data_IF_129624495681
#
_entry.id   IF_129624495681
#
_cell.length_a   1.000
_cell.length_b   1.000
_cell.length_c   1.000
_cell.angle_alpha   90.00
_cell.angle_beta   90.00
_cell.angle_gamma   90.00
#
_symmetry.space_group_name_H-M   'P 1'
#
loop_
_entity.id
_entity.type
_entity.pdbx_description
1 polymer ?
#
# COMPACT_ATOMS: atom_id res chain seq x y z
N UNK A 1 22.22 32.45 19.00
CA UNK A 1 21.14 32.20 19.99
C UNK A 1 20.50 31.10 18.95
N UNK A 2 19.98 29.80 19.50
CA UNK A 2 19.39 28.92 18.98
C UNK A 2 18.09 29.74 18.91
N UNK A 3 17.71 29.87 17.41
CA UNK A 3 15.95 30.14 17.71
C UNK A 3 15.09 28.80 17.77
N UNK A 4 14.21 29.23 18.37
CA UNK A 4 13.15 27.84 19.26
C UNK A 4 12.71 26.97 17.64
N UNK A 5 12.76 25.82 17.97
CA UNK A 5 12.06 24.90 16.81
C UNK A 5 10.87 24.76 16.81
N UNK A 6 10.24 24.73 16.03
CA UNK A 6 9.05 24.46 15.91
C UNK A 6 8.55 23.24 15.15
N UNK A 7 7.95 22.34 15.59
CA UNK A 7 7.67 20.97 15.10
C UNK A 7 6.10 20.84 14.42
N UNK A 8 6.56 20.36 13.14
CA UNK A 8 5.16 20.44 12.16
C UNK A 8 3.92 19.75 12.66
N UNK A 9 3.69 18.80 13.59
CA UNK A 9 2.93 18.62 14.09
C UNK A 9 2.13 18.81 15.13
N UNK A 10 2.57 19.96 15.50
CA UNK A 10 2.26 21.57 16.68
C UNK A 10 1.48 22.82 15.63
N UNK A 11 2.32 22.49 14.38
CA UNK A 11 1.23 23.25 13.42
C UNK A 11 0.27 22.90 12.83
N UNK A 12 -0.01 21.73 12.50
CA UNK A 12 -0.95 21.09 11.86
C UNK A 12 -1.84 21.18 13.02
N UNK A 13 -3.27 21.79 12.82
CA UNK A 13 -4.18 22.04 13.36
C UNK A 13 -4.41 23.60 14.35
N UNK A 14 -3.02 24.27 14.28
CA UNK A 14 -3.54 25.18 14.85
C UNK A 14 -4.69 26.01 14.41
N UNK A 15 -5.35 27.19 15.19
CA UNK A 15 -6.19 27.90 14.20
C UNK A 15 -5.69 29.01 13.23
N UNK A 16 -6.42 29.15 12.23
CA UNK A 16 -6.04 30.39 11.84
C UNK A 16 -6.33 31.96 11.87
N UNK A 17 -5.49 32.57 12.77
CA UNK A 17 -6.19 33.68 13.07
C UNK A 17 -6.33 34.88 12.09
N UNK A 18 -7.42 35.90 11.87
CA UNK A 18 -7.00 37.22 10.76
C UNK A 18 -6.00 38.08 12.01
N UNK A 19 -6.00 39.02 11.30
CA UNK A 19 -5.03 40.40 12.01
C UNK A 19 -5.78 40.76 13.34
N UNK A 20 -6.83 40.55 13.51
CA UNK A 20 -7.66 41.02 14.71
C UNK A 20 -7.55 40.26 15.73
N UNK A 21 -7.09 38.88 15.39
CA UNK A 21 -6.86 37.64 16.49
C UNK A 21 -8.78 36.89 16.39
N UNK A 22 -9.15 37.24 15.11
CA UNK A 22 -10.42 36.03 15.06
C UNK A 22 -10.62 34.60 14.21
N UNK A 23 -10.93 33.88 14.71
CA UNK A 23 -10.34 32.38 14.20
C UNK A 23 -11.06 32.41 12.87
N UNK A 24 -10.29 32.39 11.50
CA UNK A 24 -10.94 32.18 10.44
C UNK A 24 -10.62 30.58 9.46
N UNK A 25 -10.30 30.13 10.35
CA UNK A 25 -10.25 28.43 9.82
C UNK A 25 -8.89 27.70 10.70
N UNK A 26 -8.59 26.49 10.15
CA UNK A 26 -7.32 25.87 10.85
C UNK A 26 -6.52 25.65 9.69
N UNK A 27 -4.88 25.93 9.83
CA UNK A 27 -4.35 25.03 9.62
C UNK A 27 -4.11 23.47 8.89
N UNK A 28 -3.82 22.93 7.84
CA UNK A 28 -3.94 21.56 7.66
C UNK A 28 -2.54 20.97 7.25
N UNK A 29 -2.28 21.96 6.90
CA UNK A 29 -0.59 21.32 6.48
C UNK A 29 0.66 22.29 5.99
N UNK A 30 1.81 22.04 5.52
CA UNK A 30 3.30 22.72 5.59
C UNK A 30 3.51 22.73 4.27
N UNK A 31 3.79 23.38 3.30
CA UNK A 31 4.16 23.49 1.70
C UNK A 31 5.76 24.07 2.03
N UNK A 32 6.37 23.35 1.64
CA UNK A 32 8.06 23.38 1.67
C UNK A 32 8.39 23.57 -0.13
N UNK A 33 9.72 24.16 -0.35
CA UNK A 33 10.53 24.30 -1.60
C UNK A 33 11.50 23.48 -1.18
N UNK A 34 12.33 22.81 -2.19
CA UNK A 34 13.63 22.55 -2.13
C UNK A 34 14.53 24.22 -1.36
N UNK A 35 15.70 23.68 -0.82
CA UNK A 35 16.50 24.98 -1.19
C UNK A 35 17.55 25.22 -1.92
N UNK A 36 18.34 26.05 -2.74
CA UNK A 36 19.26 26.34 -3.46
C UNK A 36 20.48 26.01 -3.32
N UNK A 37 21.57 25.47 -4.06
CA UNK A 37 22.93 25.00 -3.82
C UNK A 37 22.91 24.42 -2.45
N UNK A 38 22.31 23.91 -1.95
CA UNK A 38 22.54 22.82 -1.06
C UNK A 38 22.10 23.54 0.87
N UNK A 39 21.51 24.65 0.32
CA UNK A 39 20.53 25.28 1.84
C UNK A 39 19.56 24.60 1.75
N UNK A 40 18.59 24.80 3.20
CA UNK A 40 17.86 24.17 3.68
C UNK A 40 16.44 24.22 3.01
N UNK A 41 15.36 23.21 3.03
CA UNK A 41 14.23 23.43 2.37
C UNK A 41 13.05 24.90 2.95
N UNK A 42 12.69 25.26 2.37
CA UNK A 42 12.32 26.78 2.86
C UNK A 42 10.48 26.28 2.76
N UNK A 43 10.10 26.78 3.80
CA UNK A 43 8.44 27.07 3.86
C UNK A 43 8.36 28.16 2.88
N UNK A 44 7.23 28.07 1.94
CA UNK A 44 6.61 28.65 1.33
C UNK A 44 5.28 29.39 1.77
N UNK A 45 4.42 28.15 2.33
CA UNK A 45 3.03 28.59 3.14
C UNK A 45 2.92 27.69 3.71
N UNK A 46 1.19 27.58 4.15
CA UNK A 46 0.64 26.93 4.43
C UNK A 46 -0.67 26.15 3.82
N UNK A 47 -1.49 24.94 4.09
CA UNK A 47 -2.46 24.81 3.51
C UNK A 47 -3.15 24.84 4.93
N UNK A 48 -4.87 25.36 4.50
CA UNK A 48 -5.68 25.68 6.03
C UNK A 48 -7.16 25.30 5.34
N UNK A 49 -8.26 25.18 6.21
CA UNK A 49 -9.23 24.90 5.85
C UNK A 49 -9.82 26.17 6.50
N UNK A 50 -10.56 27.10 5.49
CA UNK A 50 -11.26 27.93 6.00
C UNK A 50 -12.81 28.01 5.16
N UNK A 51 -14.17 28.26 5.92
CA UNK A 51 -14.91 27.85 4.83
C UNK A 51 -15.48 26.68 4.27
N UNK A 52 -14.84 25.36 4.52
CA UNK A 52 -15.41 24.34 3.77
C UNK A 52 -14.05 24.16 2.84
N UNK A 53 -13.59 24.91 2.65
CA UNK A 53 -12.17 25.03 1.32
C UNK A 53 -10.80 24.96 2.12
N UNK A 54 -10.09 24.37 0.91
CA UNK A 54 -8.74 24.75 1.55
C UNK A 54 -8.32 25.63 0.54
N UNK A 55 -7.28 26.43 1.35
CA UNK A 55 -6.79 27.12 0.51
C UNK A 55 -5.49 27.38 0.70
N UNK A 56 -4.74 27.92 0.01
CA UNK A 56 -3.06 28.63 0.51
C UNK A 56 -3.05 29.80 1.09
N UNK A 57 -2.09 29.83 2.15
CA UNK A 57 -1.45 30.95 3.00
C UNK A 57 -0.02 31.17 3.08
N UNK A 58 -0.11 31.98 2.50
CA UNK A 58 2.00 32.20 2.12
C UNK A 58 2.34 32.55 3.07
N UNK A 59 3.72 32.20 3.44
CA UNK A 59 4.51 32.33 4.56
C UNK A 59 4.89 33.73 5.08
N UNK A 60 4.85 34.22 4.30
CA UNK A 60 5.38 35.76 4.44
C UNK A 60 4.05 36.63 4.82
N UNK A 61 2.60 36.24 4.68
CA UNK A 61 1.70 36.91 4.87
C UNK A 61 1.09 36.32 6.64
N UNK A 62 2.23 35.24 7.44
CA UNK A 62 2.09 35.19 8.54
C UNK A 62 2.43 36.28 9.23
N UNK A 63 2.07 37.03 10.69
CA UNK A 63 3.07 37.64 11.43
C UNK A 63 3.13 36.59 12.42
N UNK A 64 2.53 35.66 13.08
CA UNK A 64 2.99 34.79 14.07
C UNK A 64 2.56 33.54 14.01
N UNK A 65 3.94 32.53 14.49
CA UNK A 65 3.12 31.25 13.86
C UNK A 65 3.66 30.93 16.09
N UNK A 66 2.65 30.82 16.65
CA UNK A 66 2.77 30.49 17.82
C UNK A 66 1.94 29.30 18.26
N UNK A 67 2.02 29.21 19.77
CA UNK A 67 0.91 28.13 20.40
C UNK A 67 -0.29 28.46 20.22
N UNK A 68 -0.46 29.80 20.12
CA UNK A 68 -2.47 30.00 20.08
C UNK A 68 -2.71 30.02 19.04
N UNK A 69 -2.13 29.80 17.94
CA UNK A 69 -2.36 29.79 16.33
C UNK A 69 -1.26 30.41 15.38
N UNK A 70 -2.08 30.64 14.25
CA UNK A 70 -0.93 31.28 13.06
C UNK A 70 -2.08 32.66 13.12
N UNK A 71 -1.41 33.73 13.24
CA UNK A 71 -1.87 35.41 12.83
C UNK A 71 -1.51 35.64 11.67
N UNK A 72 -2.18 36.22 11.11
CA UNK A 72 -2.31 36.93 9.64
C UNK A 72 -2.04 38.03 9.79
N UNK A 73 -1.09 38.80 8.92
CA UNK A 73 -0.61 40.10 8.69
C UNK A 73 -1.84 41.01 8.29
N UNK A 74 -2.60 40.84 7.33
CA UNK A 74 -3.86 41.54 6.70
C UNK A 74 -4.43 40.37 6.30
N UNK A 75 -5.99 40.81 5.90
CA UNK A 75 -7.10 40.41 5.54
C UNK A 75 -6.77 39.91 4.12
N UNK A 76 -6.43 40.06 3.91
CA UNK A 76 -6.29 39.81 1.96
C UNK A 76 -5.95 37.93 2.03
N UNK A 77 -6.52 37.13 1.82
CA UNK A 77 -6.49 35.90 1.94
C UNK A 77 -7.16 35.34 0.19
N UNK A 78 -6.27 34.63 -0.39
CA UNK A 78 -7.00 34.19 -1.43
C UNK A 78 -7.56 32.69 -1.29
N UNK A 79 -8.71 33.13 -1.44
CA UNK A 79 -9.79 31.70 -1.44
C UNK A 79 -10.15 30.73 -2.51
N UNK A 80 -9.50 31.17 -3.88
CA UNK A 80 -9.13 29.65 -4.57
C UNK A 80 -8.28 28.85 -4.38
N UNK A 81 -8.95 27.40 -4.66
CA UNK A 81 -8.57 25.98 -4.17
C UNK A 81 -7.32 25.74 -4.18
N UNK A 82 -6.60 25.28 -3.13
CA UNK A 82 -4.99 25.20 -3.60
C UNK A 82 -4.87 24.03 -4.02
N UNK A 83 -3.41 24.24 -5.11
CA UNK A 83 -3.07 23.10 -6.03
C UNK A 83 -1.65 23.31 -5.64
N UNK A 84 -0.89 22.13 -5.72
CA UNK A 84 0.28 21.87 -5.54
C UNK A 84 1.48 22.48 -6.75
N UNK A 85 2.15 23.61 -6.84
CA UNK A 85 2.81 23.78 -7.89
C UNK A 85 4.25 22.61 -7.89
N UNK A 86 4.50 22.90 -9.17
CA UNK A 86 5.58 22.06 -9.87
C UNK A 86 6.87 22.35 -8.54
N UNK A 87 7.62 21.40 -8.06
CA UNK A 87 8.90 21.85 -7.05
C UNK A 87 7.93 22.18 -5.27
N UNK A 88 6.96 21.91 -5.29
CA UNK A 88 6.72 21.90 -4.15
C UNK A 88 6.27 20.80 -3.32
N UNK A 89 6.51 20.78 -1.94
CA UNK A 89 6.00 19.56 -0.93
C UNK A 89 5.17 20.11 0.25
N UNK A 90 4.01 19.17 0.26
CA UNK A 90 3.39 19.04 1.78
C UNK A 90 3.95 17.98 2.69
N UNK A 91 4.19 18.69 4.08
CA UNK A 91 4.98 18.23 5.13
C UNK A 91 4.29 16.98 5.14
N UNK A 92 3.19 17.27 5.66
CA UNK A 92 2.20 15.69 6.34
C UNK A 92 2.30 14.77 5.56
N UNK A 93 1.89 14.88 3.54
CA UNK A 93 1.66 13.88 2.86
C UNK A 93 2.77 13.19 2.50
N UNK A 94 3.89 14.27 2.23
CA UNK A 94 5.04 13.80 1.49
C UNK A 94 6.30 13.47 1.77
N UNK A 95 6.17 14.13 3.08
CA UNK A 95 7.41 13.64 4.41
C UNK A 95 7.31 13.16 5.32
N UNK A 96 6.08 13.28 6.07
CA UNK A 96 5.92 12.68 7.64
C UNK A 96 5.24 11.15 7.61
N UNK A 97 5.80 10.30 7.92
CA UNK A 97 5.45 8.57 7.61
C UNK A 97 6.49 7.96 6.50
N UNK A 98 7.49 9.09 5.92
CA UNK A 98 8.13 8.21 4.89
C UNK A 98 9.31 7.47 5.82
N UNK A 99 9.40 6.10 4.91
CA UNK A 99 10.56 5.36 5.50
C UNK A 99 12.12 5.90 5.12
N UNK A 100 12.93 6.02 5.92
CA UNK A 100 14.21 6.43 5.93
C UNK A 100 15.13 5.17 6.54
N UNK A 101 15.82 3.83 5.29
CA UNK A 101 16.05 2.61 6.32
C UNK A 101 15.19 2.14 6.74
N UNK A 102 15.76 1.63 8.14
CA UNK A 102 14.40 1.33 9.16
C UNK A 102 13.76 2.01 10.00
N UNK A 103 13.92 3.05 9.36
CA UNK A 103 13.39 3.97 10.52
C UNK A 103 12.02 5.04 9.50
N UNK A 104 11.55 5.82 10.12
CA UNK A 104 10.36 6.27 9.74
C UNK A 104 10.57 7.90 10.19
N UNK A 105 9.78 8.94 9.40
CA UNK A 105 10.05 10.50 9.46
C UNK A 105 8.52 10.58 11.04
N UNK A 106 8.84 10.81 11.83
CA UNK A 106 8.14 11.02 12.72
C UNK A 106 7.42 12.48 12.41
N UNK A 107 8.31 14.04 12.67
CA UNK A 107 8.02 15.02 12.73
C UNK A 107 8.94 15.47 11.99
N UNK A 108 8.66 17.21 11.61
CA UNK A 108 9.49 17.95 11.24
C UNK A 108 10.05 19.22 11.52
N UNK A 109 10.93 19.19 11.94
CA UNK A 109 11.19 20.75 12.94
C UNK A 109 12.19 22.09 12.10
N UNK A 110 10.63 22.89 12.22
CA UNK A 110 10.98 24.51 11.28
C UNK A 110 11.60 25.72 12.46
N UNK A 111 13.13 26.01 11.81
CA UNK A 111 13.49 27.10 12.34
C UNK A 111 12.97 28.41 11.41
N UNK A 112 12.89 29.37 12.35
CA UNK A 112 12.66 30.99 12.17
C UNK A 112 14.33 31.42 10.86
N UNK A 113 14.07 31.69 9.69
CA UNK A 113 15.00 31.88 9.34
C UNK A 113 15.64 33.91 9.53
N UNK A 114 16.98 33.43 9.78
CA UNK A 114 17.37 35.24 10.58
C UNK A 114 17.57 36.57 9.72
N UNK A 115 17.60 35.70 7.85
CA UNK A 115 18.23 36.36 7.02
C UNK A 115 17.16 37.02 5.96
N UNK A 116 15.83 36.91 6.58
CA UNK A 116 14.72 37.87 5.31
C UNK A 116 13.95 38.74 5.96
N UNK A 117 14.10 39.62 5.28
CA UNK A 117 13.24 41.07 6.04
C UNK A 117 11.87 41.20 5.97
N UNK A 118 11.31 40.01 5.84
CA UNK A 118 9.78 39.45 5.64
C UNK A 118 9.25 38.46 6.12
N UNK A 119 10.55 37.42 7.42
CA UNK A 119 9.77 36.69 8.01
C UNK A 119 9.75 35.33 7.25
N UNK A 120 10.05 33.98 7.69
CA UNK A 120 10.17 32.98 6.88
C UNK A 120 10.95 31.85 7.66
N UNK A 121 10.46 30.50 7.75
CA UNK A 121 11.11 29.42 7.94
C UNK A 121 11.79 28.52 7.00
N UNK A 122 12.26 28.00 7.61
CA UNK A 122 13.24 26.35 7.17
C UNK A 122 13.04 25.34 7.63
N UNK A 123 13.46 23.95 6.93
CA UNK A 123 13.66 22.47 7.33
C UNK A 123 14.81 22.71 8.38
N UNK A 124 14.84 22.41 9.57
CA UNK A 124 16.02 22.23 10.48
C UNK A 124 16.46 20.95 10.70
N UNK A 125 15.95 20.44 11.46
CA UNK A 125 16.04 18.98 11.94
C UNK A 125 14.56 17.86 11.34
N UNK A 126 14.95 16.85 11.44
CA UNK A 126 13.82 16.04 11.24
C UNK A 126 13.95 15.26 12.20
N UNK A 127 12.55 14.19 12.67
CA UNK A 127 12.71 13.59 13.48
C UNK A 127 12.12 12.16 13.27
N UNK A 128 13.49 11.26 13.26
CA UNK A 128 13.08 9.69 12.62
C UNK A 128 12.78 8.83 14.16
N UNK A 129 11.73 7.88 13.66
CA UNK A 129 11.62 6.59 14.59
C UNK A 129 11.31 5.36 14.24
N UNK A 130 11.55 4.53 15.38
CA UNK A 130 11.30 3.17 14.89
C UNK A 130 9.75 2.31 14.86
N UNK A 131 9.10 1.97 14.47
CA UNK A 131 8.21 1.10 14.45
C UNK A 131 8.55 -0.05 15.17
N UNK A 132 8.32 -0.76 16.73
CA UNK A 132 8.21 -1.54 17.52
C UNK A 132 6.89 -1.74 17.95
N UNK A 133 6.99 -3.68 17.69
CA UNK A 133 5.71 -4.25 17.95
C UNK A 133 5.25 -4.18 19.00
N UNK A 134 5.86 -3.65 20.11
CA UNK A 134 5.99 -3.75 21.49
C UNK A 134 5.75 -2.40 22.29
N UNK A 135 4.49 -2.31 23.11
CA UNK A 135 4.71 -0.77 23.35
C UNK A 135 5.40 -0.22 24.72
N UNK A 136 6.70 -0.51 23.69
CA UNK A 136 8.00 0.64 24.40
C UNK A 136 7.64 1.93 23.61
N UNK A 137 8.32 3.17 24.51
CA UNK A 137 7.92 4.33 24.05
C UNK A 137 8.79 4.22 22.70
N UNK A 138 8.65 4.75 21.67
CA UNK A 138 9.30 4.80 20.62
C UNK A 138 10.83 5.36 20.41
N UNK A 139 12.01 5.07 20.08
CA UNK A 139 13.12 5.69 20.32
C UNK A 139 12.87 6.73 18.82
N UNK A 140 13.24 8.00 19.47
CA UNK A 140 13.58 9.24 18.48
C UNK A 140 14.58 9.39 18.41
N UNK A 141 15.03 9.85 16.71
CA UNK A 141 16.27 10.27 16.79
C UNK A 141 16.36 11.56 15.85
N UNK A 142 17.01 12.58 16.51
CA UNK A 142 16.87 13.62 15.24
C UNK A 142 18.21 13.81 14.39
N UNK A 143 17.83 13.88 13.51
CA UNK A 143 19.07 14.36 12.27
C UNK A 143 18.72 15.58 11.60
N UNK A 144 19.92 16.00 11.34
CA UNK A 144 19.76 17.23 10.08
C UNK A 144 19.03 17.07 8.81
N UNK A 145 18.39 18.04 8.30
CA UNK A 145 17.94 18.09 7.07
C UNK A 145 18.28 17.12 6.20
N UNK A 146 19.73 17.63 6.04
CA UNK A 146 20.70 16.99 5.44
C UNK A 146 20.97 15.39 5.30
N UNK A 147 20.82 15.06 5.95
CA UNK A 147 20.81 13.18 6.17
C UNK A 147 19.53 12.42 5.31
N UNK A 148 19.04 13.37 4.95
CA UNK A 148 17.28 13.11 4.86
C UNK A 148 16.86 13.86 3.40
N UNK A 149 18.01 14.88 2.45
CA UNK A 149 17.83 15.80 1.77
C UNK A 149 16.73 15.10 0.51
N UNK A 150 16.95 13.73 0.33
CA UNK A 150 15.92 13.38 -0.72
C UNK A 150 14.54 13.28 -0.86
N UNK A 151 14.28 13.27 0.46
CA UNK A 151 12.58 14.18 0.81
C UNK A 151 12.07 15.26 0.38
N UNK A 152 13.15 15.93 0.45
CA UNK A 152 12.45 17.64 0.02
C UNK A 152 13.06 17.63 -1.62
N UNK A 153 14.09 17.14 -1.65
CA UNK A 153 13.99 17.13 -3.51
C UNK A 153 12.59 17.45 -4.37
N UNK A 154 13.17 18.23 -5.36
CA UNK A 154 12.29 18.76 -6.16
C UNK A 154 11.49 17.41 -6.65
N UNK A 155 10.14 17.69 -6.97
CA UNK A 155 9.05 16.21 -7.34
C UNK A 155 9.61 16.34 -8.73
N UNK A 156 10.23 15.03 -9.22
CA UNK A 156 9.60 14.88 -10.86
C UNK A 156 8.26 15.00 -11.08
N UNK A 157 8.53 15.31 -12.61
CA UNK A 157 7.15 15.00 -12.95
C UNK A 157 6.57 13.74 -12.62
N UNK A 158 7.50 12.73 -12.95
CA UNK A 158 6.83 11.07 -12.72
C UNK A 158 6.22 11.24 -11.06
N UNK A 159 7.43 11.52 -9.62
CA UNK A 159 6.81 11.68 -8.54
C UNK A 159 5.37 12.12 -8.12
N UNK A 160 5.19 13.20 -9.02
CA UNK A 160 3.96 14.09 -9.28
C UNK A 160 2.91 13.55 -9.39
N UNK A 161 3.35 13.06 -10.67
CA UNK A 161 2.10 11.48 -11.16
C UNK A 161 1.74 10.46 -10.49
N UNK A 162 2.69 10.08 -9.92
CA UNK A 162 3.03 8.72 -8.31
C UNK A 162 1.44 8.83 -7.44
N UNK A 163 2.21 10.24 -7.14
CA UNK A 163 1.49 10.94 -6.00
C UNK A 163 -0.38 11.34 -6.37
N UNK A 164 -0.40 11.65 -7.59
CA UNK A 164 -1.78 12.03 -8.17
C UNK A 164 -2.28 10.49 -8.19
N UNK A 165 -1.80 9.13 -8.77
CA UNK A 165 -1.94 8.28 -8.97
C UNK A 165 -2.47 7.15 -7.32
N UNK A 166 -1.88 7.53 -6.30
CA UNK A 166 -1.78 6.74 -5.23
C UNK A 166 -3.04 6.48 -4.99
N UNK A 167 -4.29 7.27 -4.57
CA UNK A 167 -5.50 6.67 -4.21
C UNK A 167 -6.44 6.32 -5.45
N UNK A 168 -6.04 6.02 -6.28
CA UNK A 168 -6.88 5.23 -7.51
C UNK A 168 -7.07 3.81 -7.38
N UNK A 169 -7.89 3.11 -7.92
CA UNK A 169 -7.74 1.23 -7.78
C UNK A 169 -6.62 1.14 -8.69
N UNK A 170 -5.61 0.44 -8.03
CA UNK A 170 -4.62 -0.49 -8.98
C UNK A 170 -5.05 -0.30 -10.72
N UNK A 171 -6.56 -0.88 -10.80
CA UNK A 171 -6.57 -1.74 -12.34
C UNK A 171 -6.19 -0.23 -13.18
N UNK A 172 -7.35 0.80 -12.26
CA UNK A 172 -6.99 1.87 -13.39
C UNK A 172 -5.37 2.62 -13.49
N UNK A 173 -4.80 2.50 -12.48
CA UNK A 173 -3.43 3.07 -12.12
C UNK A 173 -2.86 1.99 -12.94
N UNK A 174 -2.58 0.38 -13.75
CA UNK A 174 -2.20 -0.24 -14.38
C UNK A 174 -2.55 0.27 -15.93
N UNK A 175 -3.67 0.49 -15.74
CA UNK A 175 -3.80 1.26 -17.34
C UNK A 175 -3.42 2.54 -17.60
N UNK A 176 -3.03 3.73 -16.62
CA UNK A 176 -2.61 4.15 -16.80
C UNK A 176 -0.67 4.31 -17.49
N UNK A 177 0.11 3.58 -16.66
CA UNK A 177 0.96 2.86 -16.55
C UNK A 177 1.38 2.55 -18.08
N UNK A 178 0.37 1.51 -18.61
CA UNK A 178 0.47 1.00 -19.48
C UNK A 178 0.10 1.58 -21.59
N UNK A 179 -0.34 3.12 -20.60
CA UNK A 179 -0.51 4.15 -22.01
C UNK A 179 0.45 5.25 -21.80
N UNK A 180 1.47 5.03 -20.91
CA UNK A 180 3.21 5.75 -20.88
C UNK A 180 3.91 5.03 -22.11
N UNK A 181 5.08 5.71 -22.64
CA UNK A 181 5.82 5.53 -22.93
C UNK A 181 7.20 4.43 -22.02
N UNK A 182 7.71 3.35 -22.39
CA UNK A 182 8.41 2.71 -21.84
C UNK A 182 9.53 2.74 -20.47
N UNK A 183 10.25 3.94 -21.45
CA UNK A 183 11.00 4.51 -20.24
C UNK A 183 10.38 5.83 -19.32
N UNK A 184 9.09 6.07 -19.43
CA UNK A 184 8.32 6.87 -18.23
C UNK A 184 7.53 6.07 -17.40
N UNK A 185 6.97 4.68 -17.88
CA UNK A 185 6.96 3.66 -17.18
C UNK A 185 7.43 3.27 -15.70
N UNK A 186 8.77 3.04 -16.53
CA UNK A 186 10.27 2.90 -15.27
C UNK A 186 10.05 4.03 -14.53
N UNK A 187 10.46 5.18 -14.85
CA UNK A 187 10.20 6.38 -13.98
C UNK A 187 9.18 6.40 -12.74
N UNK A 188 8.33 5.92 -13.51
CA UNK A 188 6.59 5.77 -12.81
C UNK A 188 6.95 5.19 -11.79
N UNK A 189 7.39 3.84 -11.91
CA UNK A 189 7.47 2.93 -10.88
C UNK A 189 8.49 3.29 -9.93
N UNK A 190 9.87 3.41 -10.71
CA UNK A 190 10.82 4.01 -9.26
C UNK A 190 9.81 5.16 -8.65
N UNK A 191 8.97 5.92 -8.59
CA UNK A 191 8.38 6.84 -8.35
C UNK A 191 7.78 6.77 -7.01
N UNK A 192 6.66 5.39 -7.36
CA UNK A 192 5.80 4.77 -6.84
C UNK A 192 6.08 4.29 -5.02
N UNK A 193 5.68 3.61 -4.04
CA UNK A 193 5.76 3.41 -3.02
C UNK A 193 5.76 1.65 -3.36
N UNK A 194 6.16 1.21 -2.49
CA UNK A 194 6.30 -0.57 -3.39
C UNK A 194 5.52 -1.47 -2.75
N UNK A 195 4.42 -1.17 -1.80
CA UNK A 195 3.54 -1.64 -1.36
C UNK A 195 2.95 -1.48 -2.86
N UNK A 196 2.49 -0.23 -3.60
CA UNK A 196 1.45 0.40 -4.56
C UNK A 196 1.95 -0.25 -5.95
N UNK A 197 3.36 0.01 -6.20
CA UNK A 197 3.99 -0.87 -6.77
C UNK A 197 3.69 -2.15 -7.52
N UNK A 198 3.32 -3.02 -6.05
CA UNK A 198 3.26 -4.32 -6.16
C UNK A 198 1.82 -4.75 -6.63
N UNK A 199 0.62 -3.74 -6.03
CA UNK A 199 -0.61 -4.06 -6.30
C UNK A 199 -0.61 -3.41 -8.12
N UNK A 200 0.59 -2.54 -8.36
CA UNK A 200 -0.05 -2.43 -9.92
C UNK A 200 0.53 -3.23 -10.87
N UNK A 201 1.42 -4.02 -10.46
CA UNK A 201 2.24 -5.07 -10.96
C UNK A 201 1.11 -6.28 -11.07
N UNK A 202 0.23 -6.09 -10.33
CA UNK A 202 -0.54 -7.61 -10.12
C UNK A 202 -1.80 -7.70 -11.20
N UNK A 203 -1.70 -5.79 -11.20
CA UNK A 203 -2.77 -6.02 -12.63
C UNK A 203 -2.34 -5.44 -14.06
N UNK A 204 -1.30 -5.84 -14.25
CA UNK A 204 -0.69 -6.06 -15.83
C UNK A 204 -0.34 -7.44 -16.34
N UNK A 205 -0.09 -7.81 -17.52
CA UNK A 205 0.23 -8.82 -17.97
C UNK A 205 1.84 -9.32 -17.48
N UNK A 206 1.90 -10.53 -17.39
CA UNK A 206 3.28 -10.71 -17.09
C UNK A 206 4.36 -10.48 -18.16
N UNK A 207 4.35 -10.40 -19.22
CA UNK A 207 5.51 -9.95 -19.98
C UNK A 207 5.80 -8.51 -19.89
N UNK A 208 4.57 -7.98 -19.16
CA UNK A 208 4.32 -6.39 -19.18
C UNK A 208 5.13 -6.54 -17.56
N UNK A 209 5.57 -7.14 -16.99
CA UNK A 209 5.26 -6.65 -15.31
C UNK A 209 6.82 -6.90 -15.43
N UNK A 210 8.01 -7.91 -16.02
CA UNK A 210 8.60 -8.04 -16.46
C UNK A 210 10.19 -6.95 -16.10
N UNK A 211 9.28 -5.62 -17.54
CA UNK A 211 9.85 -4.74 -18.39
C UNK A 211 9.71 -3.49 -17.66
N UNK A 212 8.34 -3.57 -16.53
CA UNK A 212 8.41 -2.69 -15.48
C UNK A 212 9.26 -2.73 -14.24
N UNK A 213 10.07 -3.84 -13.66
CA UNK A 213 10.77 -3.80 -12.74
C UNK A 213 12.34 -3.60 -13.50
N UNK A 214 12.54 -4.05 -14.29
CA UNK A 214 13.81 -3.85 -15.29
C UNK A 214 14.34 -2.60 -14.95
N UNK A 215 15.59 -2.58 -13.90
CA UNK A 215 16.60 -1.30 -14.13
C UNK A 215 16.20 -1.06 -12.06
N UNK A 216 15.24 -1.89 -11.73
CA UNK A 216 15.36 -1.31 -9.57
C UNK A 216 16.34 -2.68 -9.11
N UNK A 217 17.06 -1.27 -8.48
CA UNK A 217 18.21 -2.33 -7.60
C UNK A 217 17.79 -3.55 -6.80
N UNK A 218 18.55 -4.34 -6.85
CA UNK A 218 18.08 -6.06 -6.09
C UNK A 218 17.34 -5.71 -4.37
N UNK A 219 17.68 -4.46 -3.96
CA UNK A 219 17.01 -4.16 -2.66
C UNK A 219 15.95 -4.12 -2.86
N UNK A 220 15.39 -3.13 -3.38
CA UNK A 220 14.13 -2.50 -3.16
C UNK A 220 13.08 -3.67 -4.68
N UNK A 221 13.96 -4.38 -5.31
CA UNK A 221 13.17 -5.49 -5.69
C UNK A 221 12.51 -6.21 -4.84
N UNK A 222 12.98 -6.89 -4.12
CA UNK A 222 13.22 -7.76 -2.93
C UNK A 222 11.93 -7.14 -2.39
N UNK A 223 11.83 -6.13 -1.68
CA UNK A 223 10.58 -5.10 -1.41
C UNK A 223 9.66 -4.84 -1.65
N UNK A 224 9.48 -5.04 -3.14
CA UNK A 224 8.45 -5.03 -3.88
C UNK A 224 8.04 -6.70 -3.84
N UNK A 225 8.85 -7.18 -4.39
CA UNK A 225 8.25 -8.80 -4.36
C UNK A 225 7.54 -9.62 -3.00
N UNK A 226 7.97 -8.56 -2.10
CA UNK A 226 7.38 -9.07 -0.94
C UNK A 226 6.04 -8.65 -0.33
N UNK A 227 5.51 -7.56 -1.16
CA UNK A 227 4.59 -6.82 -1.01
C UNK A 227 3.61 -7.59 -1.86
N UNK A 228 3.87 -8.48 -3.02
CA UNK A 228 2.88 -9.15 -3.74
C UNK A 228 2.26 -10.47 -3.48
N UNK A 229 1.18 -10.70 -3.97
CA UNK A 229 0.25 -12.03 -3.63
C UNK A 229 1.17 -13.48 -4.05
N UNK A 230 1.57 -13.94 -3.64
CA UNK A 230 2.49 -14.98 -3.31
C UNK A 230 2.42 -15.77 -5.26
N UNK A 231 0.85 -16.37 -5.60
CA UNK A 231 0.62 -16.10 -7.00
C UNK A 231 0.47 -15.90 -8.00
N UNK A 232 0.59 -14.66 -7.77
CA UNK A 232 0.81 -13.36 -8.88
C UNK A 232 2.73 -13.73 -9.03
N UNK A 233 3.69 -13.21 -7.92
CA UNK A 233 4.60 -13.18 -7.81
C UNK A 233 5.53 -14.71 -8.28
N UNK A 234 4.92 -15.69 -7.89
CA UNK A 234 5.32 -17.33 -8.62
C UNK A 234 4.77 -17.21 -10.16
N UNK A 235 3.84 -16.47 -10.94
CA UNK A 235 4.10 -16.09 -12.24
C UNK A 235 4.72 -15.47 -12.70
N UNK A 236 4.59 -14.20 -12.30
CA UNK A 236 5.88 -13.16 -12.64
C UNK A 236 7.35 -14.10 -12.59
N UNK A 237 8.17 -14.73 -11.44
CA UNK A 237 9.01 -15.37 -11.76
C UNK A 237 9.12 -16.51 -12.79
N UNK A 238 8.13 -16.77 -12.94
CA UNK A 238 8.16 -18.00 -13.91
C UNK A 238 8.31 -17.30 -15.72
N UNK A 239 7.93 -16.14 -15.74
CA UNK A 239 7.93 -15.35 -16.91
C UNK A 239 9.25 -14.74 -17.23
N UNK A 240 10.51 -14.64 -15.82
CA UNK A 240 11.70 -14.07 -15.70
C UNK A 240 12.83 -15.23 -16.69
N UNK A 241 13.70 -14.38 -16.97
CA UNK A 241 14.71 -15.65 -17.55
C UNK A 241 15.51 -16.02 -16.17
N UNK A 242 15.60 -17.52 -16.78
CA UNK A 242 16.20 -18.39 -15.69
C UNK A 242 17.36 -17.78 -14.70
N UNK A 243 18.38 -17.02 -15.56
CA UNK A 243 19.28 -16.74 -14.39
C UNK A 243 19.04 -15.30 -13.62
N UNK A 244 17.90 -14.59 -13.60
CA UNK A 244 17.39 -13.85 -13.25
C UNK A 244 16.82 -14.26 -12.17
N UNK A 245 15.64 -14.99 -12.22
CA UNK A 245 14.42 -16.10 -11.03
C UNK A 245 15.82 -16.51 -10.84
N UNK A 246 16.81 -17.13 -10.30
CA UNK A 246 17.78 -17.96 -9.82
C UNK A 246 18.65 -17.00 -8.94
N UNK A 247 18.93 -15.68 -9.24
CA UNK A 247 19.16 -14.69 -8.29
C UNK A 247 18.17 -13.74 -7.63
N UNK A 248 17.03 -13.85 -7.92
CA UNK A 248 16.20 -13.57 -6.65
C UNK A 248 15.92 -14.37 -5.99
N UNK A 249 15.67 -15.90 -5.98
CA UNK A 249 15.29 -17.19 -5.42
C UNK A 249 16.43 -17.26 -4.45
N UNK A 250 17.45 -16.58 -4.63
CA UNK A 250 19.30 -16.57 -3.94
C UNK A 250 18.97 -15.85 -2.87
N UNK A 251 17.99 -14.40 -3.02
CA UNK A 251 18.04 -13.44 -2.53
C UNK A 251 16.95 -13.14 -1.37
N UNK A 252 16.25 -14.40 -1.62
CA UNK A 252 14.95 -14.39 -0.81
C UNK A 252 15.42 -14.96 0.37
N UNK A 253 14.40 -15.07 1.36
CA UNK A 253 14.31 -15.86 2.86
C UNK A 253 13.96 -17.28 2.20
N UNK A 254 14.84 -18.24 3.03
CA UNK A 254 15.26 -19.63 2.73
C UNK A 254 13.61 -20.19 2.84
N UNK A 255 12.68 -19.74 3.80
CA UNK A 255 11.40 -20.45 3.64
C UNK A 255 10.52 -19.81 2.42
N UNK A 256 10.74 -18.64 2.31
CA UNK A 256 10.04 -18.05 1.18
C UNK A 256 10.38 -18.71 -0.29
N UNK A 257 11.54 -18.47 -0.62
CA UNK A 257 12.60 -19.64 -1.82
C UNK A 257 12.06 -20.71 -1.95
N UNK A 258 11.72 -21.55 -0.70
CA UNK A 258 11.19 -23.29 -0.85
C UNK A 258 9.76 -22.53 -1.10
N UNK A 259 8.77 -22.01 -0.70
CA UNK A 259 8.02 -21.63 -1.36
C UNK A 259 7.74 -21.79 -2.55
N UNK A 260 7.91 -20.59 -2.90
CA UNK A 260 8.46 -20.16 -4.76
C UNK A 260 9.17 -21.40 -5.62
N UNK A 261 10.20 -22.04 -5.18
CA UNK A 261 10.33 -23.27 -5.77
C UNK A 261 9.28 -24.34 -5.69
N UNK A 262 8.55 -25.02 -5.15
CA UNK A 262 7.56 -25.60 -5.22
C UNK A 262 6.52 -24.90 -6.00
N UNK A 263 6.10 -23.77 -5.81
CA UNK A 263 5.33 -22.74 -6.72
C UNK A 263 5.63 -23.46 -8.41
N UNK A 264 6.92 -22.78 -8.48
CA UNK A 264 7.55 -22.83 -9.75
C UNK A 264 7.27 -24.26 -10.35
N UNK A 265 7.21 -25.61 -9.62
CA UNK A 265 7.73 -26.89 -9.78
C UNK A 265 6.07 -27.33 -10.45
N UNK A 266 5.30 -26.66 -9.91
CA UNK A 266 3.46 -26.81 -11.26
C UNK A 266 3.79 -26.92 -12.42
N UNK A 267 2.91 -27.24 -12.74
CA UNK A 267 2.45 -26.87 -14.11
C UNK A 267 1.76 -25.64 -14.94
N UNK A 268 1.74 -24.49 -15.53
CA UNK A 268 0.91 -23.68 -15.79
C UNK A 268 -0.30 -24.30 -16.86
N UNK A 269 -1.28 -23.28 -15.96
CA UNK A 269 -2.91 -23.85 -16.75
C UNK A 269 -3.38 -25.31 -15.52
N UNK A 270 -2.78 -25.85 -14.67
CA UNK A 270 -3.21 -26.61 -13.90
C UNK A 270 -3.79 -25.07 -12.51
N UNK A 271 -4.18 -26.56 -11.48
CA UNK A 271 -4.63 -26.07 -10.30
C UNK A 271 -3.71 -25.62 -9.15
N UNK A 272 -1.99 -26.50 -9.72
CA UNK A 272 -0.81 -26.13 -8.55
C UNK A 272 -0.19 -24.61 -8.99
N UNK A 273 -0.46 -24.51 -10.49
CA UNK A 273 -0.31 -23.29 -10.57
C UNK A 273 -1.36 -22.26 -10.67
N UNK A 274 -2.14 -21.83 -10.73
CA UNK A 274 -3.01 -21.45 -10.28
C UNK A 274 -3.45 -20.88 -8.61
N UNK A 275 -2.92 -21.80 -7.73
CA UNK A 275 -3.49 -21.83 -6.20
C UNK A 275 -2.60 -20.96 -5.50
N UNK A 276 -3.44 -20.36 -4.42
CA UNK A 276 -2.24 -19.40 -3.41
C UNK A 276 -1.74 -20.26 -2.54
N UNK A 277 -0.86 -20.44 -1.71
CA UNK A 277 -0.66 -20.80 -0.61
C UNK A 277 -0.78 -20.04 0.47
N UNK A 278 -1.32 -18.45 0.88
CA UNK A 278 -1.64 -18.22 1.61
C UNK A 278 -3.25 -18.02 1.75
N UNK A 279 -3.63 -18.63 2.80
CA UNK A 279 -4.87 -18.70 2.94
C UNK A 279 -5.01 -19.06 4.81
N UNK A 280 -6.42 -18.62 5.40
CA UNK A 280 -6.92 -18.77 6.51
C UNK A 280 -6.74 -20.15 7.04
N UNK A 281 -5.59 -20.55 7.69
CA UNK A 281 -6.13 -21.81 8.31
C UNK A 281 -5.64 -22.19 9.68
N UNK A 282 -6.89 -23.33 10.58
CA UNK A 282 -6.59 -23.23 11.50
C UNK A 282 -7.21 -24.68 11.79
N UNK A 283 -7.11 -24.98 13.10
CA UNK A 283 -7.68 -26.38 13.85
C UNK A 283 -8.99 -26.48 14.05
N UNK A 284 -9.32 -27.63 14.27
CA UNK A 284 -10.33 -28.22 14.72
C UNK A 284 -10.57 -27.68 16.39
N UNK A 285 -10.09 -27.30 16.83
CA UNK A 285 -10.12 -27.06 18.24
C UNK A 285 -10.12 -25.53 18.64
N UNK A 286 -9.79 -24.97 17.85
CA UNK A 286 -10.02 -23.46 17.70
C UNK A 286 -11.10 -23.17 17.52
N UNK A 287 -11.60 -21.76 18.07
CA UNK A 287 -12.80 -21.14 18.32
C UNK A 287 -13.22 -20.48 17.16
N UNK A 288 -14.52 -20.04 16.80
CA UNK A 288 -15.32 -19.14 16.04
C UNK A 288 -14.93 -17.98 16.40
N UNK A 289 -14.44 -17.29 17.68
CA UNK A 289 -14.18 -15.82 17.91
C UNK A 289 -11.96 -16.18 17.51
N UNK A 290 -11.38 -16.72 17.62
CA UNK A 290 -10.30 -16.70 16.79
C UNK A 290 -10.31 -17.10 15.25
N UNK A 291 -10.79 -17.53 14.64
CA UNK A 291 -11.77 -17.67 13.34
C UNK A 291 -12.12 -15.98 12.82
N UNK A 292 -12.82 -15.69 13.17
CA UNK A 292 -13.83 -14.58 13.31
C UNK A 292 -12.42 -13.13 13.49
N UNK A 293 -11.34 -13.37 14.58
CA UNK A 293 -10.53 -12.77 14.92
C UNK A 293 -9.38 -12.66 13.29
N UNK A 294 -8.82 -14.00 12.83
CA UNK A 294 -8.39 -14.07 11.74
C UNK A 294 -9.13 -13.24 10.42
N UNK A 295 -9.93 -13.33 10.12
CA UNK A 295 -11.25 -12.96 8.67
C UNK A 295 -11.13 -11.33 8.82
N UNK A 296 -10.86 -10.40 10.49
CA UNK A 296 -11.22 -9.21 10.58
C UNK A 296 -10.08 -8.56 10.25
N UNK A 297 -8.60 -9.44 9.57
CA UNK A 297 -7.58 -8.65 9.37
C UNK A 297 -7.88 -8.20 7.84
N UNK A 298 -7.71 -6.65 7.61
CA UNK A 298 -7.68 -5.98 6.49
C UNK A 298 -7.07 -6.58 5.18
N UNK A 299 -5.69 -7.08 5.63
CA UNK A 299 -4.72 -7.86 4.96
C UNK A 299 -5.01 -8.85 3.82
N UNK A 300 -6.01 -9.55 4.32
CA UNK A 300 -6.89 -10.55 4.01
C UNK A 300 -7.93 -9.82 2.27
N UNK A 301 -7.51 -10.18 1.56
CA UNK A 301 -8.53 -10.62 0.29
C UNK A 301 -9.84 -11.05 0.71
N UNK A 302 -11.04 -10.32 -0.08
CA UNK A 302 -12.70 -10.53 -0.08
C UNK A 302 -12.59 -11.89 -0.02
N UNK A 303 -12.16 -13.04 -1.23
CA UNK A 303 -12.34 -13.98 -1.20
C UNK A 303 -11.47 -15.57 -0.23
N UNK A 304 -10.49 -14.33 -0.08
CA UNK A 304 -9.67 -15.72 0.95
C UNK A 304 -10.36 -15.90 2.68
N UNK A 305 -10.83 -14.41 2.67
CA UNK A 305 -11.59 -14.66 4.24
C UNK A 305 -12.71 -14.91 4.33
N UNK A 306 -13.58 -14.85 2.70
CA UNK A 306 -14.74 -15.96 3.19
C UNK A 306 -14.74 -16.81 3.47
N UNK A 307 -13.98 -17.65 3.70
CA UNK A 307 -13.76 -19.02 4.56
C UNK A 307 -12.46 -19.04 5.35
N UNK A 308 -12.38 -19.99 6.13
CA UNK A 308 -11.13 -20.61 6.90
C UNK A 308 -11.27 -22.20 6.43
N UNK A 309 -9.95 -22.49 6.28
CA UNK A 309 -9.60 -24.08 5.97
C UNK A 309 -9.45 -24.81 7.35
N UNK A 310 -9.95 -25.56 7.83
CA UNK A 310 -9.89 -26.11 9.19
C UNK A 310 -8.55 -27.56 8.58
N UNK A 311 -7.82 -27.88 9.12
CA UNK A 311 -6.58 -28.68 9.03
C UNK A 311 -5.76 -29.17 10.44
N UNK A 312 -5.81 -30.50 10.40
CA UNK A 312 -4.68 -31.18 11.50
C UNK A 312 -2.88 -30.26 11.30
N UNK A 313 -2.46 -30.52 12.43
CA UNK A 313 -1.22 -29.64 12.21
C UNK A 313 -0.32 -30.60 11.36
N UNK A 314 0.76 -29.56 10.89
CA UNK A 314 0.99 -28.30 10.77
C UNK A 314 -0.08 -27.55 10.20
N UNK A 315 0.17 -26.58 10.37
CA UNK A 315 -0.76 -25.52 10.21
C UNK A 315 -0.67 -24.39 8.43
N UNK A 316 1.12 -24.82 8.11
CA UNK A 316 1.59 -24.23 7.18
C UNK A 316 1.55 -25.10 6.17
N UNK A 317 1.68 -24.43 4.66
CA UNK A 317 1.28 -25.34 3.30
C UNK A 317 2.70 -26.08 3.25
N UNK A 318 2.86 -27.33 2.96
CA UNK A 318 1.92 -27.96 2.68
C UNK A 318 1.44 -28.74 4.38
N UNK A 319 0.07 -28.44 4.38
CA UNK A 319 -0.69 -28.76 5.88
C UNK A 319 -0.66 -30.62 6.25
N UNK A 320 -0.45 -30.21 7.45
CA UNK A 320 -1.44 -32.14 8.33
C UNK A 320 -2.79 -32.10 7.18
N UNK A 321 -3.48 -33.34 7.95
CA UNK A 321 -4.38 -33.37 7.08
C UNK A 321 -5.53 -32.30 7.09
N UNK A 322 -6.36 -32.30 5.47
CA UNK A 322 -6.95 -31.25 5.53
C UNK A 322 -8.76 -31.84 6.47
N UNK A 323 -9.22 -31.13 6.57
CA UNK A 323 -10.90 -31.64 7.80
C UNK A 323 -12.10 -31.30 6.78
N UNK A 324 -12.39 -29.97 6.39
CA UNK A 324 -13.07 -29.04 5.66
C UNK A 324 -12.86 -27.70 6.10
N UNK A 325 -13.94 -26.84 5.77
CA UNK A 325 -14.23 -25.47 5.76
C UNK A 325 -15.13 -25.00 6.95
N UNK A 326 -15.22 -23.98 6.95
CA UNK A 326 -15.77 -23.18 7.84
C UNK A 326 -16.42 -21.61 7.15
N UNK A 327 -17.47 -21.56 6.20
CA UNK A 327 -17.68 -20.15 5.79
C UNK A 327 -17.31 -19.18 7.04
N UNK A 328 -17.73 -17.41 6.92
CA UNK A 328 -17.66 -16.44 7.50
C UNK A 328 -18.97 -16.28 8.04
N UNK A 329 -20.02 -16.49 6.51
CA UNK A 329 -21.48 -16.76 7.54
C UNK A 329 -21.75 -17.66 8.04
N UNK A 330 -21.57 -19.11 8.39
CA UNK A 330 -21.40 -20.36 9.29
C UNK A 330 -21.18 -19.33 10.93
N UNK A 331 -19.81 -18.72 10.51
CA UNK A 331 -19.06 -17.98 11.93
C UNK A 331 -19.88 -17.01 12.68
N UNK A 332 -20.74 -16.39 11.96
CA UNK A 332 -21.28 -15.26 12.02
C UNK A 332 -22.82 -15.90 13.09
N UNK A 333 -23.01 -16.66 12.58
CA UNK A 333 -24.37 -17.86 13.31
C UNK A 333 -23.90 -18.33 14.36
N UNK A 334 -22.85 -18.92 14.65
CA UNK A 334 -22.57 -19.84 16.03
C UNK A 334 -22.21 -19.35 17.02
N UNK A 335 -21.83 -19.59 18.46
CA UNK A 335 -21.50 -18.69 19.37
C UNK A 335 -19.98 -19.34 19.47
N UNK A 336 -19.27 -17.72 20.00
CA UNK A 336 -18.11 -17.78 19.68
C UNK A 336 -17.32 -18.81 20.66
N UNK A 337 -17.60 -19.35 21.25
CA UNK A 337 -16.80 -20.27 22.37
C UNK A 337 -16.64 -21.48 21.60
N UNK A 338 -17.69 -21.39 20.42
CA UNK A 338 -18.01 -22.85 19.74
C UNK A 338 -16.31 -23.19 18.54
N UNK A 339 -16.15 -24.51 19.53
CA UNK A 339 -14.78 -25.61 18.24
C UNK A 339 -14.99 -25.15 17.21
N UNK A 340 -14.33 -25.15 16.24
CA UNK A 340 -14.43 -25.12 14.40
C UNK A 340 -14.66 -26.37 14.01
N UNK A 341 -14.42 -27.67 14.85
CA UNK A 341 -14.41 -29.10 14.44
C UNK A 341 -15.92 -29.38 14.72
N UNK A 342 -16.92 -28.51 15.34
CA UNK A 342 -18.37 -28.83 15.48
C UNK A 342 -19.19 -27.76 14.45
N UNK A 343 -17.91 -26.93 13.68
CA UNK A 343 -19.22 -26.27 12.47
C UNK A 343 -18.66 -26.33 10.70
N UNK A 344 -17.72 -27.60 10.52
CA UNK A 344 -16.93 -28.39 9.52
C UNK A 344 -18.26 -28.30 8.51
N UNK A 345 -18.06 -28.13 7.47
CA UNK A 345 -18.70 -28.01 6.26
C UNK A 345 -17.42 -29.05 5.26
N UNK A 346 -18.37 -29.75 4.79
CA UNK A 346 -17.38 -30.55 3.80
C UNK A 346 -17.74 -30.32 2.14
N UNK A 347 -16.63 -30.02 1.59
CA UNK A 347 -16.47 -29.60 0.29
C UNK A 347 -15.61 -30.39 -0.62
N UNK A 348 -15.98 -30.44 -1.33
CA UNK A 348 -15.11 -31.08 -2.53
C UNK A 348 -13.99 -30.13 -2.52
N UNK A 349 -12.25 -31.27 -2.81
CA UNK A 349 -10.99 -30.40 -2.99
C UNK A 349 -10.55 -31.31 -4.18
N UNK A 350 -9.52 -30.53 -4.64
CA UNK A 350 -9.12 -30.74 -6.04
C UNK A 350 -7.43 -31.19 -6.17
N UNK A 351 -6.83 -32.12 -7.03
CA UNK A 351 -5.77 -32.07 -7.16
C UNK A 351 -4.92 -31.22 -8.07
N UNK A 352 -3.50 -31.19 -7.80
CA UNK A 352 -2.75 -30.02 -8.30
C UNK A 352 -2.54 -29.88 -9.82
N UNK A 353 -2.93 -31.08 -10.03
CA UNK A 353 -3.26 -31.60 -11.80
C UNK A 353 -3.79 -31.05 -12.55
N UNK A 354 -4.92 -30.90 -12.49
CA UNK A 354 -6.45 -30.41 -12.62
C UNK A 354 -6.31 -29.27 -13.63
N UNK A 355 -7.02 -28.96 -14.74
CA UNK A 355 -6.48 -27.95 -15.48
C UNK A 355 -7.10 -27.00 -14.85
N UNK A 356 -7.04 -25.61 -15.39
CA UNK A 356 -7.62 -24.70 -15.21
C UNK A 356 -9.10 -24.37 -15.38
N UNK A 357 -9.74 -24.75 -16.23
CA UNK A 357 -11.12 -24.78 -17.02
C UNK A 357 -11.84 -25.82 -16.14
N UNK A 358 -11.33 -27.03 -15.34
CA UNK A 358 -12.14 -28.10 -14.70
C UNK A 358 -12.22 -27.33 -13.01
N UNK A 359 -10.93 -26.55 -12.47
CA UNK A 359 -11.21 -25.88 -11.84
C UNK A 359 -12.38 -24.66 -11.58
N UNK A 360 -12.54 -24.01 -12.84
CA UNK A 360 -13.99 -23.08 -12.95
C UNK A 360 -14.95 -23.81 -12.70
N UNK A 361 -15.30 -24.71 -13.56
CA UNK A 361 -16.35 -25.84 -13.67
C UNK A 361 -16.85 -25.98 -12.13
N UNK A 362 -15.77 -26.51 -11.44
CA UNK A 362 -16.38 -27.31 -9.79
C UNK A 362 -16.29 -25.64 -9.08
N UNK A 363 -15.86 -24.98 -9.16
CA UNK A 363 -16.45 -23.61 -8.61
C UNK A 363 -17.57 -22.77 -8.99
N UNK A 364 -17.97 -22.84 -9.77
CA UNK A 364 -19.36 -22.98 -10.98
C UNK A 364 -20.37 -23.61 -10.12
N UNK A 365 -20.15 -25.35 -10.38
CA UNK A 365 -21.17 -25.98 -10.06
C UNK A 365 -21.24 -26.29 -8.64
N UNK A 366 -20.58 -25.99 -7.98
CA UNK A 366 -20.67 -25.52 -6.80
C UNK A 366 -21.07 -24.56 -5.82
N UNK A 367 -21.29 -23.64 -6.78
CA UNK A 367 -21.12 -21.97 -6.59
C UNK A 367 -20.27 -21.76 -4.99
N UNK A 368 -18.75 -22.11 -5.16
CA UNK A 368 -17.83 -21.77 -3.72
C UNK A 368 -17.21 -20.75 -4.59
N UNK A 369 -16.87 -20.20 -3.63
CA UNK A 369 -15.95 -18.66 -3.42
C UNK A 369 -14.59 -18.78 -3.51
N UNK A 370 -13.98 -20.18 -2.75
CA UNK A 370 -12.76 -20.81 -3.20
C UNK A 370 -12.41 -22.41 -3.79
N UNK A 371 -11.78 -22.39 -3.68
CA UNK A 371 -11.29 -24.31 -3.41
C UNK A 371 -10.04 -25.01 -3.27
N UNK A 372 -10.02 -25.74 -1.97
CA UNK A 372 -8.86 -25.76 -1.47
C UNK A 372 -8.29 -27.23 -2.57
N UNK A 373 -7.27 -26.88 -2.58
CA UNK A 373 -6.21 -27.75 -3.67
C UNK A 373 -5.26 -29.04 -2.47
N UNK A 374 -5.52 -30.43 -2.40
CA UNK A 374 -4.62 -31.13 -1.89
C UNK A 374 -3.88 -32.30 -2.48
N UNK A 375 -3.00 -32.46 -2.24
CA UNK A 375 -2.39 -33.67 -2.44
C UNK A 375 -2.97 -35.02 -1.98
N UNK A 376 -2.27 -36.02 -2.75
CA UNK A 376 -2.68 -37.30 -2.68
C UNK A 376 -3.06 -37.98 -1.14
N UNK A 377 -2.45 -37.65 -0.39
CA UNK A 377 -2.14 -37.95 0.86
C UNK A 377 -3.09 -37.06 1.92
N UNK A 378 -4.16 -36.07 1.27
CA UNK A 378 -5.49 -35.32 1.63
C UNK A 378 -4.46 -34.04 2.40
N UNK A 379 -3.59 -33.38 2.29
CA UNK A 379 -2.55 -32.62 2.87
C UNK A 379 -3.27 -31.17 2.09
N UNK A 380 -3.57 -29.95 2.27
CA UNK A 380 -4.19 -28.87 2.00
C UNK A 380 -2.26 -27.96 1.51
N UNK A 381 -2.44 -28.25 0.07
CA UNK A 381 -1.45 -26.93 -0.37
C UNK A 381 -1.52 -26.11 -0.12
N UNK A 382 -3.06 -25.28 -0.59
CA UNK A 382 -3.21 -24.37 -1.20
C UNK A 382 -4.68 -24.32 -1.49
N UNK A 383 -5.59 -22.67 -1.75
CA UNK A 383 -6.74 -22.51 -2.17
C UNK A 383 -6.93 -21.96 -3.74
N UNK A 384 -7.97 -22.24 -4.68
CA UNK A 384 -7.88 -21.14 -5.62
C UNK A 384 -9.05 -20.34 -5.42
N UNK A 385 -9.04 -19.12 -5.74
CA UNK A 385 -10.53 -18.27 -5.52
C UNK A 385 -11.05 -17.97 -7.07
N UNK A 386 -12.40 -17.55 -6.63
CA UNK A 386 -13.44 -17.73 -8.13
C UNK A 386 -12.59 -16.68 -9.24
N UNK A 387 -12.00 -15.16 -8.25
CA UNK A 387 -10.90 -14.00 -9.18
C UNK A 387 -10.33 -14.67 -9.60
N UNK A 388 -9.40 -15.03 -9.61
CA UNK A 388 -7.75 -15.87 -10.26
C UNK A 388 -8.37 -16.72 -11.44
N UNK A 389 -9.51 -17.48 -11.22
CA UNK A 389 -10.06 -18.41 -12.38
C UNK A 389 -10.91 -17.70 -13.19
N UNK A 390 -11.54 -16.08 -12.66
CA UNK A 390 -12.07 -15.35 -13.88
C UNK A 390 -10.97 -14.48 -14.39
N UNK A 391 -9.81 -14.52 -14.16
CA UNK A 391 -8.68 -13.74 -15.22
C UNK A 391 -8.27 -14.87 -15.86
N UNK A 392 -8.04 -15.77 -15.41
CA UNK A 392 -7.51 -17.04 -16.22
C UNK A 392 -8.71 -17.36 -18.05
N UNK A 393 -9.77 -16.88 -17.30
CA UNK A 393 -11.02 -17.48 -17.97
C UNK A 393 -11.35 -16.26 -19.14
N UNK A 394 -11.12 -15.18 -18.48
CA UNK A 394 -11.49 -13.80 -19.23
C UNK A 394 -10.48 -13.86 -20.87
N UNK A 395 -11.34 -13.16 -22.26
CA UNK A 395 -10.25 -13.52 -22.89
C UNK A 395 -9.17 -12.18 -22.92
N UNK A 396 -7.84 -12.73 -23.21
CA UNK A 396 -6.56 -11.84 -23.45
C UNK A 396 -7.09 -10.56 -23.98
N UNK A 397 -6.48 -9.63 -22.73
CA UNK A 397 -6.75 -8.34 -22.80
C UNK A 397 -8.58 -7.30 -22.55
N UNK A 398 -9.27 -8.23 -21.87
CA UNK A 398 -10.28 -7.78 -21.20
C UNK A 398 -10.65 -6.75 -20.41
N UNK A 399 -9.32 -6.31 -19.46
CA UNK A 399 -9.20 -5.24 -19.07
C UNK A 399 -8.69 -3.92 -19.66
N UNK A 400 -8.55 -4.40 -21.34
CA UNK A 400 -7.88 -3.10 -22.00
C UNK A 400 -9.53 -2.64 -22.55
N UNK A 401 -10.66 -3.54 -22.41
CA UNK A 401 -11.69 -3.32 -23.54
C UNK A 401 -12.80 -2.49 -22.69
N UNK A 402 -12.38 -2.25 -21.21
CA UNK A 402 -13.04 -1.36 -20.59
C UNK A 402 -13.30 0.02 -21.08
N UNK A 403 -12.09 0.54 -21.60
CA UNK A 403 -11.54 1.90 -21.77
C UNK A 403 -12.49 2.18 -23.44
N UNK A 404 -13.24 1.44 -24.29
CA UNK A 404 -14.21 1.34 -25.09
C UNK A 404 -15.65 1.77 -24.82
N UNK A 405 -16.22 1.60 -23.54
CA UNK A 405 -17.36 1.26 -23.19
C UNK A 405 -17.79 2.71 -22.53
N UNK A 406 -18.26 3.59 -22.83
CA UNK A 406 -18.73 5.01 -22.10
C UNK A 406 -18.53 5.16 -20.42
N UNK A 407 -17.88 5.91 -19.85
CA UNK A 407 -17.73 5.92 -18.69
C UNK A 407 -18.94 5.35 -17.78
N UNK A 408 -18.82 4.38 -17.29
CA UNK A 408 -20.30 4.56 -16.11
C UNK A 408 -19.95 5.63 -14.86
N UNK A 409 -20.83 6.56 -15.00
CA UNK A 409 -20.85 7.36 -13.71
C UNK A 409 -21.65 6.52 -12.61
N UNK A 410 -20.75 6.53 -11.78
CA UNK A 410 -21.04 5.75 -10.50
C UNK A 410 -21.10 7.67 -9.92
N UNK A 411 -22.62 7.56 -9.60
CA UNK A 411 -23.36 8.60 -9.53
C UNK A 411 -23.30 7.91 -7.94
N UNK A 412 -22.33 8.72 -6.88
CA UNK A 412 -22.16 8.52 -5.37
C UNK A 412 -24.07 8.85 -4.97
N UNK A 413 -24.60 8.15 -4.21
CA UNK A 413 -25.93 8.08 -3.96
C UNK A 413 -25.22 8.08 -2.44
N UNK A 414 -25.54 9.80 -2.13
CA UNK A 414 -24.86 10.08 -0.55
C UNK A 414 -26.29 9.27 0.28
N UNK A 415 -25.74 8.70 0.98
CA UNK A 415 -27.13 8.31 2.19
C UNK A 415 -26.26 8.64 3.50
#
# INVERSE_FOLDING_TARGET
>A
MAGDLIYAFRITRLPLLDAGGANIGRLDDIVVVPGHAGSAPRVVGFTATSQRRRIFVNAGRIAELGIDGARLRSWDIDLNPFKVKKGERLLGRDVIDRKVGVEFVSDVALRERSDSRSGGWEVAQVRLAKRTALRRRPSHRLVDWREVAHLFAATTEMAAEAARLHDMHPTDVAAVVRSLPIAQRRQLAEAMDDDRLADVLEELPESEQVGLIEGLDMERLLDVLDEMEVDDLADLLAEMPGEQRARILDAMDDEDAAMMRRLLSYEEGTAGGLMTPEIIILGPTDTVAEALAQIRDPEWMVSIAAQVFICRPPYKSPTGKYLGVVHFQRLLREPPSMELGNCLETEPTITPDISDREVAERLASYNMLAIGVCDEGGRLLGAITVDDVLDRTLPAGWRQRRRQATPVRLSLIHI
#
